data_IF_044448156543
#
_entry.id   IF_044448156543
#
_cell.length_a   1.000
_cell.length_b   1.000
_cell.length_c   1.000
_cell.angle_alpha   90.00
_cell.angle_beta   90.00
_cell.angle_gamma   90.00
#
_symmetry.space_group_name_H-M   'P 1'
#
loop_
_entity.id
_entity.type
_entity.pdbx_description
1 polymer ?
#
# COMPACT_ATOMS: atom_id res chain seq x y z
N UNK A 1 -14.78 0.74 -9.38
CA UNK A 1 -13.49 1.13 -8.72
C UNK A 1 -12.98 2.63 -8.43
N UNK A 2 -13.09 3.45 -7.35
CA UNK A 2 -13.00 4.79 -7.81
C UNK A 2 -11.41 4.88 -7.87
N UNK A 3 -10.42 5.56 -8.32
CA UNK A 3 -9.37 5.95 -8.48
C UNK A 3 -9.35 7.13 -8.63
N UNK A 4 -8.17 8.23 -7.96
CA UNK A 4 -7.72 9.71 -8.23
C UNK A 4 -6.93 10.16 -6.92
N UNK A 5 -7.05 11.11 -6.86
CA UNK A 5 -6.02 11.73 -5.97
C UNK A 5 -7.26 12.68 -4.57
N UNK A 6 -6.83 12.53 -3.14
CA UNK A 6 -7.49 12.52 -1.65
C UNK A 6 -7.44 14.29 -2.41
N UNK A 7 -8.42 14.96 -1.51
CA UNK A 7 -8.16 16.70 -1.99
C UNK A 7 -8.83 16.70 -0.81
N UNK A 8 -9.54 16.24 0.24
CA UNK A 8 -10.04 16.82 1.36
C UNK A 8 -10.78 15.36 2.34
N UNK A 9 -10.43 15.02 4.03
CA UNK A 9 -11.07 14.48 4.19
C UNK A 9 -11.89 15.09 5.56
N UNK A 10 -12.57 14.79 5.41
CA UNK A 10 -13.97 15.26 6.68
C UNK A 10 -14.40 14.10 7.51
N UNK A 11 -13.56 13.40 8.70
CA UNK A 11 -14.22 12.65 9.03
C UNK A 11 -14.12 11.39 8.73
N UNK A 12 -15.12 10.70 8.67
CA UNK A 12 -15.54 9.31 8.01
C UNK A 12 -15.86 9.78 6.06
N UNK A 13 -15.73 11.06 5.70
CA UNK A 13 -15.66 11.08 4.75
C UNK A 13 -14.48 11.67 3.78
N UNK A 14 -14.08 11.20 2.51
CA UNK A 14 -13.05 11.24 1.51
C UNK A 14 -13.50 11.58 0.78
N UNK A 15 -13.08 13.12 0.12
CA UNK A 15 -13.38 13.54 -0.93
C UNK A 15 -12.12 13.00 -2.06
N UNK A 16 -12.33 12.66 -3.28
CA UNK A 16 -11.37 12.38 -3.99
C UNK A 16 -11.80 13.03 -4.92
N UNK A 17 -10.62 13.35 -5.85
CA UNK A 17 -10.99 14.27 -7.83
C UNK A 17 -10.35 13.12 -8.36
N UNK A 18 -11.31 12.60 -9.13
CA UNK A 18 -11.22 11.10 -9.82
C UNK A 18 -10.09 12.29 -11.48
N UNK A 19 -9.38 11.17 -12.02
CA UNK A 19 -8.69 11.31 -13.17
C UNK A 19 -9.46 12.15 -14.46
N UNK A 20 -11.02 12.08 -14.59
CA UNK A 20 -11.53 12.80 -15.29
C UNK A 20 -12.13 13.50 -14.46
N UNK A 21 -11.43 14.55 -13.72
CA UNK A 21 -11.79 15.96 -13.25
C UNK A 21 -12.85 15.66 -12.05
N UNK A 22 -13.83 14.89 -12.04
CA UNK A 22 -14.72 14.88 -11.14
C UNK A 22 -14.14 14.84 -9.71
N UNK A 23 -15.43 14.81 -8.71
CA UNK A 23 -15.18 14.84 -7.58
C UNK A 23 -16.02 14.07 -6.86
N UNK A 24 -15.23 12.33 -6.31
CA UNK A 24 -16.46 11.78 -5.71
C UNK A 24 -15.92 11.36 -3.80
N UNK A 25 -17.21 12.06 -3.48
CA UNK A 25 -17.38 11.46 -2.09
C UNK A 25 -17.23 10.11 -1.47
N UNK A 26 -16.49 9.50 -0.95
CA UNK A 26 -16.46 8.25 -0.15
C UNK A 26 -16.43 8.08 0.99
N UNK A 27 -17.60 7.04 1.59
CA UNK A 27 -17.58 6.98 3.12
C UNK A 27 -17.19 5.84 3.28
N UNK A 28 -15.97 6.19 4.45
CA UNK A 28 -15.39 5.17 5.17
C UNK A 28 -16.18 4.76 6.84
N UNK A 29 -16.00 3.42 7.18
CA UNK A 29 -16.65 3.40 8.71
C UNK A 29 -15.17 2.31 8.93
N UNK A 30 -15.41 2.11 10.74
CA UNK A 30 -14.60 1.11 11.45
C UNK A 30 -13.80 0.12 10.65
N UNK A 31 -15.02 -0.63 9.96
CA UNK A 31 -14.13 -1.77 9.39
C UNK A 31 -13.57 -1.75 7.67
N UNK A 32 -13.81 -0.24 7.43
CA UNK A 32 -12.72 -0.32 6.26
C UNK A 32 -11.29 0.12 6.69
N UNK A 33 -10.63 -1.08 5.88
CA UNK A 33 -9.28 -0.82 5.96
C UNK A 33 -8.52 -0.07 5.30
N UNK A 34 -7.55 0.67 5.87
CA UNK A 34 -7.01 1.84 5.21
C UNK A 34 -5.40 1.59 5.09
N UNK A 35 -5.28 1.24 4.11
CA UNK A 35 -3.38 0.82 3.92
C UNK A 35 -2.51 2.21 3.34
N UNK A 36 -1.58 2.81 4.16
CA UNK A 36 -0.91 3.86 3.28
C UNK A 36 0.07 3.50 3.30
N UNK A 37 0.94 3.52 1.96
CA UNK A 37 2.19 3.22 1.18
C UNK A 37 2.82 4.36 1.45
N UNK A 38 4.60 4.37 1.38
CA UNK A 38 4.75 5.83 1.40
C UNK A 38 6.13 5.10 0.62
N UNK A 39 6.71 5.87 0.49
CA UNK A 39 8.42 5.48 0.10
C UNK A 39 9.22 5.73 0.95
N UNK A 40 10.06 4.81 1.32
CA UNK A 40 11.02 4.78 2.94
C UNK A 40 12.14 4.36 2.26
N UNK A 41 13.36 4.52 3.05
CA UNK A 41 14.97 4.16 2.87
C UNK A 41 14.90 2.41 3.04
N UNK A 42 16.07 2.06 2.33
CA UNK A 42 16.59 0.50 3.08
C UNK A 42 17.03 0.73 4.76
N UNK A 43 17.30 1.59 4.95
CA UNK A 43 18.02 1.78 6.46
C UNK A 43 16.41 1.81 7.57
N UNK A 44 15.32 1.92 6.61
CA UNK A 44 14.15 2.06 7.52
C UNK A 44 13.44 0.27 7.99
N UNK A 45 14.21 -0.61 7.26
CA UNK A 45 13.62 -1.71 7.53
C UNK A 45 14.40 -2.34 8.13
N UNK A 46 13.80 -3.08 9.19
CA UNK A 46 13.92 -3.70 10.49
C UNK A 46 14.03 -4.93 10.78
N UNK A 47 15.41 -5.34 11.02
CA UNK A 47 15.25 -7.35 10.31
C UNK A 47 13.85 -7.85 11.29
N UNK A 48 13.73 -8.60 10.78
CA UNK A 48 12.36 -9.67 11.26
C UNK A 48 11.27 -8.52 10.57
N UNK A 49 11.02 -7.46 9.95
CA UNK A 49 10.02 -6.74 9.25
C UNK A 49 9.93 -7.64 7.93
N UNK A 50 8.36 -7.86 7.23
CA UNK A 50 7.96 -9.25 6.48
C UNK A 50 8.15 -7.88 4.96
N UNK A 51 8.81 -8.53 4.08
CA UNK A 51 8.74 -7.73 3.22
C UNK A 51 8.37 -8.46 1.24
N UNK A 52 7.80 -7.66 1.10
CA UNK A 52 8.10 -8.24 -0.57
C UNK A 52 8.68 -7.62 -1.93
N UNK A 53 9.95 -8.35 -2.74
CA UNK A 53 10.84 -7.81 -3.41
C UNK A 53 10.31 -8.34 -4.40
N UNK A 54 10.81 -7.36 -6.00
CA UNK A 54 10.43 -7.23 -6.87
C UNK A 54 11.47 -7.42 -7.54
N UNK A 55 11.59 -8.21 -8.47
CA UNK A 55 13.18 -8.03 -8.93
C UNK A 55 13.72 -9.22 -9.96
N UNK A 56 14.56 -9.27 -10.84
CA UNK A 56 15.27 -10.20 -11.50
C UNK A 56 16.24 -11.28 -10.48
N UNK A 57 15.85 -12.78 -10.00
CA UNK A 57 16.73 -13.63 -9.89
C UNK A 57 17.98 -13.92 -10.33
N UNK A 58 19.37 -14.21 -10.49
CA UNK A 58 20.21 -14.48 -11.08
C UNK A 58 20.23 -16.37 -10.66
N UNK A 59 20.81 -17.16 -11.27
CA UNK A 59 20.91 -18.69 -11.64
C UNK A 59 21.68 -18.61 -9.81
N UNK A 60 22.34 -17.62 -8.98
CA UNK A 60 22.41 -18.50 -7.61
C UNK A 60 21.83 -17.99 -6.95
N UNK A 61 20.59 -17.10 -7.64
CA UNK A 61 19.21 -17.00 -6.34
C UNK A 61 19.38 -15.90 -5.87
N UNK A 62 20.56 -14.71 -6.56
CA UNK A 62 20.37 -13.16 -5.83
C UNK A 62 19.62 -12.71 -6.37
N UNK A 63 18.94 -11.69 -6.05
CA UNK A 63 17.89 -10.78 -6.01
C UNK A 63 18.25 -9.18 -6.79
N UNK A 64 18.61 -8.65 -7.64
CA UNK A 64 18.49 -7.53 -8.15
C UNK A 64 17.11 -6.75 -8.12
N UNK A 65 16.69 -6.61 -6.78
CA UNK A 65 15.66 -5.43 -6.61
C UNK A 65 15.36 -4.21 -7.46
N UNK A 66 14.18 -3.79 -8.15
CA UNK A 66 13.70 -3.02 -8.51
C UNK A 66 13.10 -2.38 -7.48
N UNK A 67 11.88 -3.11 -6.56
CA UNK A 67 11.21 -2.23 -5.63
C UNK A 67 11.37 -3.46 -4.40
N UNK A 68 10.91 -2.78 -3.33
CA UNK A 68 10.80 -3.37 -1.89
C UNK A 68 9.57 -2.24 -1.38
N UNK A 69 8.62 -3.32 -0.57
CA UNK A 69 7.71 -3.08 -0.20
C UNK A 69 7.55 -3.83 0.95
N UNK A 70 7.59 -2.59 2.44
CA UNK A 70 7.52 -3.37 3.47
C UNK A 70 5.82 -3.23 3.63
N UNK A 71 5.50 -4.98 4.53
CA UNK A 71 4.00 -5.14 4.17
C UNK A 71 3.42 -5.73 5.58
N UNK A 72 2.73 -5.51 6.20
CA UNK A 72 2.01 -6.39 7.36
C UNK A 72 2.06 -7.67 6.81
N UNK A 73 2.23 -9.03 7.27
CA UNK A 73 2.34 -10.34 7.29
C UNK A 73 0.50 -10.69 7.00
N UNK A 74 -0.58 -9.70 7.24
CA UNK A 74 -1.78 -9.59 7.87
C UNK A 74 -2.58 -10.46 6.84
N UNK A 75 -2.03 -11.32 5.82
CA UNK A 75 -2.27 -12.47 4.68
C UNK A 75 -2.36 -13.55 4.87
N UNK A 76 -1.29 -13.58 6.19
CA UNK A 76 -1.43 -15.77 6.32
C UNK A 76 -1.64 -15.87 7.64
N UNK A 77 -2.93 -15.17 8.27
CA UNK A 77 -3.70 -15.68 9.20
C UNK A 77 -5.21 -15.35 9.28
N UNK A 78 -5.41 -15.43 8.34
CA UNK A 78 -7.25 -15.84 8.23
C UNK A 78 -7.36 -17.42 6.70
N UNK A 79 -7.78 -18.24 8.08
CA UNK A 79 -7.44 -19.23 7.24
C UNK A 79 -6.29 -20.19 7.64
N UNK A 80 -6.37 -21.34 8.74
CA UNK A 80 -7.66 -21.79 9.21
C UNK A 80 -7.52 -22.21 10.60
#
# INVERSE_FOLDING_TARGET
MTFGTVKLVDGDKIYVQTVNGGVVTVTTSRDTKVQVTRTGKVSDLKPGSFVTVAGTADAQGQVAATSVTEGSAMGRRAGS
#
